data_IF_544810640423
#
_entry.id   IF_544810640423
#
_cell.length_a   1.000
_cell.length_b   1.000
_cell.length_c   1.000
_cell.angle_alpha   90.00
_cell.angle_beta   90.00
_cell.angle_gamma   90.00
#
_symmetry.space_group_name_H-M   'P 1'
#
loop_
_entity.id
_entity.type
_entity.pdbx_description
1 polymer ?
#
# COMPACT_ATOMS: atom_id res chain seq x y z
N UNK A 1 13.79 -77.26 -46.32
CA UNK A 1 13.25 -76.72 -47.41
C UNK A 1 12.49 -75.07 -46.93
N UNK A 2 13.64 -73.84 -46.68
CA UNK A 2 13.62 -72.60 -46.60
C UNK A 2 12.25 -71.99 -47.19
N UNK A 3 11.66 -71.16 -46.94
CA UNK A 3 10.49 -70.35 -47.93
C UNK A 3 10.07 -68.79 -46.69
N UNK A 4 10.86 -67.76 -46.85
CA UNK A 4 11.40 -66.86 -47.81
C UNK A 4 10.13 -65.84 -46.58
N UNK A 5 11.07 -65.19 -46.15
CA UNK A 5 10.27 -63.89 -45.52
C UNK A 5 10.03 -62.63 -46.56
N UNK A 6 9.18 -62.21 -46.53
CA UNK A 6 8.41 -61.08 -47.17
C UNK A 6 8.70 -59.97 -46.90
N UNK A 7 9.48 -59.17 -47.49
CA UNK A 7 9.94 -58.05 -47.24
C UNK A 7 8.61 -57.07 -47.81
N UNK A 8 7.96 -56.11 -46.49
CA UNK A 8 7.09 -55.41 -47.15
C UNK A 8 7.99 -54.35 -47.70
N UNK A 9 7.66 -53.77 -48.83
CA UNK A 9 8.09 -52.43 -49.58
C UNK A 9 7.17 -51.33 -48.80
N UNK A 10 7.98 -50.13 -48.93
CA UNK A 10 7.01 -49.37 -48.39
C UNK A 10 6.19 -48.72 -49.57
N UNK A 11 4.96 -48.17 -49.43
CA UNK A 11 4.02 -47.92 -50.35
C UNK A 11 4.94 -45.90 -50.24
N UNK A 12 4.26 -45.46 -51.51
CA UNK A 12 5.15 -44.13 -51.82
C UNK A 12 3.67 -43.17 -51.12
N UNK A 13 3.96 -42.61 -50.43
CA UNK A 13 3.37 -41.67 -49.57
C UNK A 13 2.51 -40.37 -50.46
N UNK A 14 1.11 -40.62 -50.81
CA UNK A 14 -0.03 -40.37 -51.71
C UNK A 14 -0.98 -41.06 -52.05
N UNK A 15 -1.96 -41.13 -51.23
CA UNK A 15 -3.67 -42.22 -51.45
C UNK A 15 -4.39 -40.91 -51.92
N UNK A 16 -5.43 -41.67 -52.00
CA UNK A 16 -6.57 -40.44 -52.95
C UNK A 16 -7.00 -39.50 -51.71
N UNK A 17 -7.01 -39.23 -50.86
CA UNK A 17 -7.29 -38.26 -49.63
C UNK A 17 -6.02 -36.91 -49.86
N UNK A 18 -5.40 -37.31 -50.25
CA UNK A 18 -3.75 -36.40 -50.33
C UNK A 18 -5.15 -35.05 -51.11
N UNK A 19 -5.21 -33.82 -50.29
CA UNK A 19 -5.59 -32.56 -51.46
C UNK A 19 -4.33 -31.81 -51.74
N UNK A 20 -4.58 -31.59 -53.21
CA UNK A 20 -3.50 -30.76 -53.84
C UNK A 20 -2.57 -29.63 -52.64
N UNK A 21 -1.58 -29.35 -52.76
CA UNK A 21 -0.94 -27.94 -51.54
C UNK A 21 -0.94 -27.17 -52.36
N UNK A 22 -1.56 -25.76 -52.05
CA UNK A 22 -1.60 -24.42 -52.59
C UNK A 22 -0.83 -23.90 -52.82
N UNK A 23 0.17 -23.63 -54.14
CA UNK A 23 0.93 -23.41 -54.10
C UNK A 23 0.58 -21.66 -54.87
N UNK A 24 1.56 -21.14 -53.69
CA UNK A 24 1.35 -19.21 -53.64
C UNK A 24 2.70 -18.90 -55.09
N UNK A 25 1.74 -17.99 -55.91
CA UNK A 25 2.31 -17.00 -56.34
C UNK A 25 3.57 -16.08 -55.72
N UNK A 26 4.64 -15.62 -56.60
CA UNK A 26 5.83 -14.91 -55.48
C UNK A 26 5.18 -13.55 -55.51
N UNK A 27 4.02 -13.44 -56.04
CA UNK A 27 3.36 -12.01 -55.57
C UNK A 27 2.74 -12.07 -54.55
N UNK A 28 1.61 -13.08 -54.11
CA UNK A 28 0.84 -13.23 -53.36
C UNK A 28 2.19 -13.70 -51.81
N UNK A 29 2.97 -14.22 -52.33
CA UNK A 29 4.38 -14.14 -50.63
C UNK A 29 4.36 -12.64 -50.42
N UNK A 30 4.76 -11.91 -51.43
CA UNK A 30 5.39 -11.01 -51.08
C UNK A 30 4.43 -9.55 -50.56
N UNK A 31 2.82 -9.91 -51.04
CA UNK A 31 1.79 -9.09 -50.31
C UNK A 31 1.90 -9.29 -49.01
N UNK A 32 1.85 -10.78 -49.31
CA UNK A 32 1.37 -11.33 -47.47
C UNK A 32 2.31 -11.37 -46.74
N UNK A 33 3.87 -11.37 -47.09
CA UNK A 33 4.88 -10.83 -46.06
C UNK A 33 4.62 -9.05 -45.91
N UNK A 34 3.88 -7.89 -46.47
CA UNK A 34 3.49 -6.65 -46.55
C UNK A 34 2.98 -6.62 -45.28
N UNK A 35 1.06 -6.74 -45.53
CA UNK A 35 0.35 -7.30 -44.92
C UNK A 35 0.72 -8.00 -43.20
N UNK A 36 1.86 -9.13 -43.28
CA UNK A 36 2.41 -9.35 -41.83
C UNK A 36 3.08 -8.25 -40.97
N UNK A 37 3.88 -7.44 -41.89
CA UNK A 37 4.53 -6.56 -41.46
C UNK A 37 3.61 -4.92 -40.92
N UNK A 38 2.58 -5.05 -41.89
CA UNK A 38 1.28 -3.49 -41.31
C UNK A 38 1.00 -3.98 -40.07
N UNK A 39 -0.02 -5.48 -40.72
CA UNK A 39 -0.75 -5.86 -38.98
C UNK A 39 0.50 -6.02 -38.24
N UNK A 40 -0.07 -5.96 -36.84
CA UNK A 40 0.76 -5.53 -35.42
C UNK A 40 0.46 -6.63 -34.92
N UNK A 41 1.31 -7.88 -35.91
CA UNK A 41 1.07 -9.33 -35.57
C UNK A 41 2.91 -9.67 -34.53
N UNK A 42 2.90 -10.60 -33.46
CA UNK A 42 4.21 -10.73 -33.30
C UNK A 42 5.06 -11.18 -33.75
N UNK A 43 6.25 -11.30 -33.73
CA UNK A 43 7.64 -11.90 -34.62
C UNK A 43 7.15 -13.46 -34.38
N UNK A 44 6.58 -14.38 -33.72
CA UNK A 44 6.15 -15.58 -33.73
C UNK A 44 4.81 -16.15 -34.78
N UNK A 45 4.02 -14.99 -34.58
CA UNK A 45 2.94 -15.25 -35.57
C UNK A 45 3.48 -14.76 -37.07
N UNK A 46 4.32 -14.00 -37.44
CA UNK A 46 4.69 -14.36 -38.94
C UNK A 46 5.65 -14.90 -38.88
N UNK A 47 6.28 -15.76 -37.94
CA UNK A 47 7.30 -17.04 -38.34
C UNK A 47 6.16 -18.27 -38.24
N UNK A 48 5.46 -18.11 -37.98
CA UNK A 48 4.08 -19.24 -38.03
C UNK A 48 3.24 -19.42 -39.72
N UNK A 49 3.03 -17.98 -39.84
CA UNK A 49 2.45 -18.03 -41.40
C UNK A 49 3.70 -17.86 -42.13
N UNK A 50 4.66 -17.77 -42.40
CA UNK A 50 5.41 -17.52 -42.93
C UNK A 50 6.10 -19.37 -43.41
N UNK A 51 5.68 -20.03 -42.02
CA UNK A 51 6.32 -21.61 -42.51
C UNK A 51 4.81 -22.43 -42.86
N UNK A 52 3.80 -21.57 -43.26
CA UNK A 52 2.49 -22.47 -43.31
C UNK A 52 2.56 -22.08 -44.65
N UNK A 53 3.17 -20.94 -45.45
CA UNK A 53 3.19 -20.42 -46.76
C UNK A 53 4.37 -21.15 -47.35
N UNK A 54 5.59 -21.61 -46.53
CA UNK A 54 6.31 -22.69 -47.52
C UNK A 54 6.27 -23.94 -47.70
N UNK A 55 5.26 -24.12 -46.61
CA UNK A 55 4.99 -25.42 -46.69
C UNK A 55 3.55 -26.19 -47.94
N UNK A 56 3.46 -24.74 -48.36
CA UNK A 56 1.89 -24.92 -49.44
C UNK A 56 0.95 -25.39 -48.26
N UNK A 57 1.12 -24.93 -47.26
CA UNK A 57 -0.77 -25.22 -46.23
C UNK A 57 -1.43 -24.26 -46.66
N UNK A 58 -2.91 -24.61 -46.13
CA UNK A 58 -3.61 -23.17 -45.91
C UNK A 58 -3.43 -22.92 -44.75
N UNK A 59 -3.76 -21.24 -44.85
CA UNK A 59 -3.76 -19.92 -44.29
C UNK A 59 -4.02 -20.62 -42.37
N UNK A 60 -3.85 -20.65 -41.32
CA UNK A 60 -4.79 -21.11 -40.45
C UNK A 60 -5.94 -19.84 -40.35
N UNK A 61 -7.30 -20.42 -39.76
CA UNK A 61 -8.01 -19.07 -39.03
C UNK A 61 -7.40 -18.57 -38.25
N UNK A 62 -6.96 -18.65 -37.40
CA UNK A 62 -5.85 -18.15 -35.76
C UNK A 62 -4.74 -18.59 -35.86
N UNK A 63 -3.66 -17.81 -35.76
CA UNK A 63 -2.63 -17.93 -34.76
C UNK A 63 -2.04 -17.39 -33.69
N UNK A 64 -1.63 -18.28 -33.26
CA UNK A 64 -1.71 -18.28 -31.47
C UNK A 64 -0.58 -17.01 -31.00
N UNK A 65 -1.00 -15.96 -29.91
CA UNK A 65 -0.32 -15.24 -29.61
C UNK A 65 1.23 -15.18 -28.75
N UNK A 66 0.77 -16.41 -28.23
CA UNK A 66 2.25 -17.01 -27.33
C UNK A 66 2.88 -18.00 -27.30
N UNK A 67 4.19 -18.21 -27.70
CA UNK A 67 4.27 -19.83 -27.59
C UNK A 67 4.29 -20.78 -28.66
N UNK A 68 5.07 -22.02 -28.79
CA UNK A 68 5.03 -23.44 -29.63
C UNK A 68 4.12 -24.18 -28.68
N UNK A 69 3.92 -24.04 -27.45
CA UNK A 69 2.72 -25.30 -26.58
C UNK A 69 2.08 -25.38 -27.85
N UNK A 70 1.47 -26.35 -28.07
CA UNK A 70 0.33 -26.62 -28.36
C UNK A 70 -0.92 -26.65 -27.58
N UNK A 71 -2.23 -25.72 -27.69
CA UNK A 71 -3.12 -25.86 -26.52
C UNK A 71 -3.58 -26.76 -26.18
N UNK A 72 -2.38 -27.29 -25.32
CA UNK A 72 -2.80 -28.56 -24.13
C UNK A 72 -4.27 -28.05 -23.39
N UNK A 73 -5.62 -29.16 -24.27
CA UNK A 73 -6.55 -29.23 -23.73
C UNK A 73 -6.69 -28.76 -22.87
N UNK A 74 -7.52 -27.93 -22.78
CA UNK A 74 -8.37 -27.40 -21.06
C UNK A 74 -8.79 -28.20 -20.66
N UNK A 75 -8.21 -28.77 -19.73
CA UNK A 75 -8.81 -30.26 -19.27
C UNK A 75 -9.69 -28.89 -18.44
N UNK A 76 -11.16 -28.90 -18.50
CA UNK A 76 -12.07 -28.82 -17.48
C UNK A 76 -12.29 -30.22 -17.17
N UNK A 77 -11.57 -30.49 -16.32
CA UNK A 77 -11.75 -31.65 -15.00
C UNK A 77 -13.35 -31.82 -14.61
N UNK A 78 -14.12 -31.56 -15.68
CA UNK A 78 -15.67 -32.08 -15.62
C UNK A 78 -16.66 -32.15 -16.65
N UNK A 79 -17.56 -33.00 -16.19
CA UNK A 79 -18.58 -32.97 -16.82
C UNK A 79 -19.23 -31.25 -17.09
N UNK A 80 -19.35 -30.76 -18.62
CA UNK A 80 -19.97 -29.42 -19.04
C UNK A 80 -21.29 -29.37 -17.78
N UNK A 81 -21.02 -28.03 -17.28
CA UNK A 81 -22.63 -27.59 -16.86
C UNK A 81 -23.64 -27.74 -17.82
N UNK A 82 -24.56 -28.42 -16.58
CA UNK A 82 -26.06 -28.72 -17.50
C UNK A 82 -26.83 -27.65 -18.11
N UNK A 83 -27.05 -27.26 -19.27
CA UNK A 83 -27.68 -26.37 -20.34
C UNK A 83 -28.75 -25.92 -19.18
N UNK A 84 -28.15 -24.23 -19.52
CA UNK A 84 -29.30 -23.30 -18.40
C UNK A 84 -30.86 -23.41 -19.27
N UNK A 85 -30.69 -23.63 -21.09
CA UNK A 85 -31.60 -23.42 -21.13
C UNK A 85 -31.93 -25.16 -21.68
N UNK A 86 -33.81 -25.27 -21.19
CA UNK A 86 -34.17 -26.67 -21.51
C UNK A 86 -34.45 -26.64 -22.86
N UNK A 87 -34.07 -27.51 -23.68
CA UNK A 87 -34.50 -27.32 -24.70
C UNK A 87 -35.71 -28.14 -24.91
N UNK A 88 -37.43 -27.51 -25.23
CA UNK A 88 -38.82 -28.18 -25.46
C UNK A 88 -38.42 -28.93 -26.26
N UNK A 89 -37.91 -29.48 -27.55
CA UNK A 89 -38.18 -30.84 -27.85
C UNK A 89 -37.27 -31.79 -27.22
N UNK A 90 -36.38 -32.07 -26.83
CA UNK A 90 -35.62 -33.29 -26.10
C UNK A 90 -36.12 -33.50 -24.89
N UNK A 91 -37.10 -31.82 -23.58
CA UNK A 91 -37.76 -32.04 -22.51
C UNK A 91 -38.83 -33.07 -22.60
N UNK A 92 -38.62 -34.12 -22.29
CA UNK A 92 -39.89 -35.37 -21.59
C UNK A 92 -39.86 -34.60 -20.11
N UNK A 93 -40.81 -34.12 -20.07
CA UNK A 93 -41.37 -33.65 -18.79
C UNK A 93 -41.86 -34.97 -17.59
N UNK A 94 -40.90 -35.49 -17.33
CA UNK A 94 -40.89 -36.88 -16.64
C UNK A 94 -41.04 -36.01 -14.93
N UNK A 95 -42.12 -36.72 -14.26
CA UNK A 95 -42.51 -36.60 -12.58
C UNK A 95 -41.12 -37.08 -12.28
N UNK A 96 -40.30 -36.34 -11.30
CA UNK A 96 -39.50 -37.13 -10.81
C UNK A 96 -40.16 -38.26 -9.27
N UNK A 97 -39.45 -39.20 -8.97
CA UNK A 97 -39.63 -40.14 -8.01
C UNK A 97 -39.43 -39.16 -6.60
N UNK A 98 -39.96 -39.72 -5.53
CA UNK A 98 -39.53 -39.10 -4.18
C UNK A 98 -38.25 -39.28 -3.80
N UNK A 99 -37.83 -40.38 -4.19
CA UNK A 99 -36.33 -40.87 -3.61
C UNK A 99 -35.41 -39.87 -4.27
N UNK A 100 -35.70 -39.52 -6.00
CA UNK A 100 -34.99 -38.82 -6.51
C UNK A 100 -34.73 -37.29 -5.79
N UNK A 101 -35.95 -36.98 -5.42
CA UNK A 101 -36.03 -35.20 -5.15
C UNK A 101 -35.50 -35.19 -3.57
N UNK A 102 -35.27 -36.31 -2.74
CA UNK A 102 -34.82 -36.66 -1.44
C UNK A 102 -33.13 -36.89 -1.94
N UNK A 103 -32.45 -37.07 -2.59
CA UNK A 103 -31.60 -37.50 -3.09
C UNK A 103 -30.65 -36.38 -3.59
N UNK A 104 -31.42 -35.67 -4.53
CA UNK A 104 -31.06 -34.38 -5.24
C UNK A 104 -30.66 -32.95 -3.95
N UNK A 105 -31.41 -33.56 -2.80
CA UNK A 105 -30.58 -32.46 -2.16
C UNK A 105 -31.61 -31.20 -1.84
N UNK A 106 -33.23 -31.23 -2.52
CA UNK A 106 -33.62 -30.13 -2.85
C UNK A 106 -34.39 -29.48 -1.67
N UNK A 107 -34.34 -30.56 -0.43
CA UNK A 107 -35.14 -30.05 1.07
C UNK A 107 -33.92 -29.85 1.65
N UNK A 108 -32.57 -29.51 1.78
CA UNK A 108 -31.49 -29.42 2.04
C UNK A 108 -31.58 -27.61 2.38
N UNK A 109 -31.26 -26.95 3.27
CA UNK A 109 -31.56 -25.38 3.77
C UNK A 109 -30.55 -24.90 2.72
N UNK A 110 -30.55 -24.22 1.93
CA UNK A 110 -29.52 -23.10 1.45
C UNK A 110 -29.08 -22.62 2.14
N UNK A 111 -27.13 -22.96 2.19
CA UNK A 111 -26.18 -21.99 2.67
C UNK A 111 -26.40 -20.88 2.28
N UNK A 112 -26.25 -19.67 3.71
CA UNK A 112 -25.96 -18.24 2.89
C UNK A 112 -24.21 -18.38 2.03
N UNK A 113 -24.59 -17.87 0.83
CA UNK A 113 -23.61 -17.82 0.72
C UNK A 113 -23.31 -16.03 -0.13
N UNK A 114 -22.19 -15.25 0.48
CA UNK A 114 -22.22 -13.83 0.43
C UNK A 114 -22.42 -13.73 -1.56
N UNK A 115 -22.87 -12.91 -2.26
CA UNK A 115 -22.80 -12.97 -3.71
C UNK A 115 -21.26 -12.72 -4.26
N UNK A 116 -21.02 -13.91 -5.05
CA UNK A 116 -19.49 -13.43 -5.71
C UNK A 116 -19.61 -12.14 -6.79
N UNK A 117 -19.50 -11.22 -5.92
CA UNK A 117 -19.43 -9.98 -6.51
C UNK A 117 -17.55 -9.52 -6.23
N UNK A 118 -16.71 -8.50 -7.48
CA UNK A 118 -15.40 -8.24 -7.42
C UNK A 118 -15.29 -7.41 -6.78
N UNK A 119 -14.70 -8.34 -5.54
CA UNK A 119 -13.82 -7.63 -4.57
C UNK A 119 -14.15 -6.44 -3.94
N UNK A 120 -15.28 -5.80 -3.12
CA UNK A 120 -16.18 -4.91 -2.61
C UNK A 120 -14.80 -5.12 -1.33
N UNK A 121 -14.16 -3.98 -1.84
CA UNK A 121 -12.62 -3.76 -0.72
C UNK A 121 -13.58 -3.33 0.79
N UNK A 122 -13.23 -4.60 1.59
CA UNK A 122 -14.02 -4.14 3.14
C UNK A 122 -13.58 -3.19 3.38
N UNK A 123 -12.60 -2.78 3.62
CA UNK A 123 -11.79 -1.24 4.01
C UNK A 123 -12.94 -0.11 3.73
N UNK A 124 -13.08 -0.36 2.14
CA UNK A 124 -13.91 1.36 1.18
C UNK A 124 -15.23 1.43 2.20
N UNK A 125 -15.85 0.01 2.11
CA UNK A 125 -17.12 -0.68 2.52
C UNK A 125 -17.26 0.00 4.17
N UNK A 126 -15.78 -0.83 4.84
CA UNK A 126 -16.15 0.13 6.61
C UNK A 126 -15.46 1.37 6.38
N UNK A 127 -15.25 1.97 5.81
CA UNK A 127 -14.73 3.52 5.91
C UNK A 127 -16.15 4.37 5.97
N UNK A 128 -16.94 3.67 4.52
CA UNK A 128 -17.80 4.29 3.89
C UNK A 128 -18.99 4.24 5.26
N UNK A 129 -19.47 3.04 5.97
CA UNK A 129 -19.96 3.19 7.14
C UNK A 129 -19.91 3.73 7.93
N UNK A 130 -18.72 3.79 8.58
CA UNK A 130 -18.00 4.72 9.08
C UNK A 130 -18.29 6.15 9.26
N UNK A 131 -18.45 7.05 7.94
CA UNK A 131 -18.45 8.24 7.51
C UNK A 131 -20.17 8.48 7.82
N UNK A 132 -20.76 7.20 7.14
CA UNK A 132 -22.46 7.54 7.22
C UNK A 132 -22.87 7.45 8.85
N UNK A 133 -22.03 6.70 9.79
CA UNK A 133 -22.95 6.76 10.73
C UNK A 133 -22.25 7.91 12.12
N UNK A 134 -21.19 8.37 11.59
CA UNK A 134 -20.96 9.76 11.66
C UNK A 134 -21.06 10.85 11.93
N UNK A 135 -21.23 11.05 10.84
CA UNK A 135 -21.77 12.27 9.83
C UNK A 135 -23.17 12.40 8.96
N UNK A 136 -23.77 11.36 9.20
CA UNK A 136 -24.74 10.67 8.57
C UNK A 136 -24.43 10.63 6.50
N UNK A 137 -23.81 11.26 6.33
CA UNK A 137 -23.17 11.04 4.79
C UNK A 137 -21.98 10.20 4.64
N UNK A 138 -21.26 9.99 3.05
CA UNK A 138 -19.98 9.46 3.26
C UNK A 138 -19.81 10.40 2.50
N UNK A 139 -18.23 11.09 3.62
CA UNK A 139 -17.85 11.83 2.88
C UNK A 139 -16.49 11.58 2.45
N UNK A 140 -16.14 11.92 1.11
CA UNK A 140 -14.87 11.52 0.30
C UNK A 140 -13.67 11.92 1.22
N UNK A 141 -12.76 10.86 0.82
CA UNK A 141 -11.26 10.41 1.37
C UNK A 141 -10.42 11.88 1.72
N UNK A 142 -9.91 12.26 3.46
CA UNK A 142 -9.42 13.07 3.49
C UNK A 142 -8.34 13.60 2.29
N UNK A 143 -8.22 14.67 1.73
CA UNK A 143 -7.24 15.26 1.14
C UNK A 143 -5.84 15.48 1.72
N UNK A 144 -4.37 14.58 1.28
CA UNK A 144 -3.24 14.49 1.64
C UNK A 144 -3.23 16.06 2.43
N UNK A 145 -3.62 17.43 1.84
CA UNK A 145 -3.69 18.61 2.55
C UNK A 145 -4.28 18.47 4.00
N UNK A 146 -5.46 17.91 4.44
CA UNK A 146 -5.89 17.86 5.08
C UNK A 146 -5.84 17.09 6.35
N UNK A 147 -4.97 15.56 5.91
CA UNK A 147 -4.70 14.76 6.82
C UNK A 147 -2.95 15.53 7.51
N UNK A 148 -2.32 16.67 6.53
CA UNK A 148 -1.32 17.29 7.11
C UNK A 148 -2.11 18.21 8.03
N UNK A 149 -2.46 18.89 7.58
CA UNK A 149 -3.43 19.84 8.85
C UNK A 149 -3.62 19.23 9.96
N UNK A 150 -4.32 18.41 9.83
CA UNK A 150 -4.54 17.47 11.04
C UNK A 150 -3.51 16.85 11.55
N UNK A 151 -2.36 15.91 11.51
CA UNK A 151 -1.40 15.66 11.96
C UNK A 151 -0.37 16.73 12.47
N UNK A 152 -0.13 18.38 11.88
CA UNK A 152 0.15 19.59 12.83
C UNK A 152 -0.22 19.77 14.00
N UNK A 153 -2.02 19.65 14.03
CA UNK A 153 -2.50 19.97 14.60
C UNK A 153 -1.89 18.41 16.00
N UNK A 154 -1.84 17.42 15.47
CA UNK A 154 -1.76 16.49 16.49
C UNK A 154 0.05 16.83 16.99
N UNK A 155 0.99 17.29 16.45
CA UNK A 155 1.83 17.90 17.36
C UNK A 155 1.79 18.19 18.67
N UNK A 156 2.50 17.46 19.25
CA UNK A 156 2.44 17.86 21.14
C UNK A 156 2.80 19.27 20.96
N UNK A 157 1.89 20.41 21.55
CA UNK A 157 2.62 21.91 21.39
C UNK A 157 3.76 21.76 22.52
N UNK A 158 4.90 22.64 21.84
CA UNK A 158 6.11 22.59 22.86
C UNK A 158 5.52 22.84 24.33
N UNK A 159 5.59 22.30 25.00
CA UNK A 159 5.46 22.64 26.36
C UNK A 159 5.93 23.99 27.27
N UNK A 160 5.03 24.41 27.43
CA UNK A 160 5.61 25.85 27.90
C UNK A 160 7.00 25.41 28.81
N UNK A 161 8.01 26.37 28.21
CA UNK A 161 9.38 26.28 29.21
C UNK A 161 8.95 26.66 30.58
N UNK A 162 8.89 25.70 31.20
CA UNK A 162 8.72 25.98 32.49
C UNK A 162 10.20 26.17 33.55
N UNK A 163 10.62 27.56 33.93
CA UNK A 163 12.18 27.70 34.77
C UNK A 163 11.67 26.66 35.73
N UNK A 164 13.37 25.81 35.37
CA UNK A 164 13.25 25.49 36.67
C UNK A 164 13.54 25.92 37.83
N UNK A 165 13.66 26.94 38.22
CA UNK A 165 13.82 27.87 39.52
C UNK A 165 11.95 27.47 39.81
N UNK A 166 11.39 28.25 39.23
CA UNK A 166 9.66 28.23 39.34
C UNK A 166 9.18 26.32 39.16
N UNK A 167 9.56 25.68 38.94
CA UNK A 167 9.45 24.06 39.53
C UNK A 167 9.60 24.01 40.67
N UNK A 168 10.74 24.11 41.40
CA UNK A 168 11.19 23.96 42.45
C UNK A 168 10.52 24.75 43.76
N UNK A 169 9.52 26.01 43.55
CA UNK A 169 8.66 26.79 44.18
C UNK A 169 7.54 26.01 44.06
N UNK A 170 7.02 25.61 43.28
CA UNK A 170 5.60 24.97 43.34
C UNK A 170 6.04 23.96 43.85
N UNK A 171 7.03 22.81 43.50
CA UNK A 171 7.45 21.57 44.60
C UNK A 171 7.87 21.63 46.28
N UNK A 172 8.20 23.02 46.32
CA UNK A 172 8.44 23.25 48.08
C UNK A 172 6.98 23.27 48.41
N UNK A 173 5.72 23.80 47.46
CA UNK A 173 4.66 24.74 48.12
C UNK A 173 3.61 23.33 48.30
N UNK A 174 3.81 22.41 47.09
CA UNK A 174 3.18 20.98 47.37
C UNK A 174 3.86 20.25 48.93
N UNK A 175 4.57 19.96 49.08
CA UNK A 175 5.59 19.70 50.09
C UNK A 175 5.11 20.18 51.89
N UNK A 176 5.05 21.46 52.05
CA UNK A 176 4.27 22.85 52.85
C UNK A 176 2.41 22.19 52.93
N UNK A 177 1.60 21.88 51.68
CA UNK A 177 0.82 21.80 51.81
C UNK A 177 0.42 20.18 52.31
N UNK A 178 1.41 19.25 51.36
CA UNK A 178 1.19 17.88 52.22
C UNK A 178 1.34 17.79 53.88
N UNK A 179 2.36 18.33 54.39
CA UNK A 179 2.46 18.62 55.86
C UNK A 179 1.25 19.51 56.41
N UNK A 180 0.52 20.31 56.06
CA UNK A 180 -0.64 20.88 56.56
C UNK A 180 -1.47 19.74 56.78
N UNK A 181 -1.69 19.03 55.41
CA UNK A 181 -2.99 17.93 55.40
C UNK A 181 -2.53 16.93 56.24
N UNK A 182 -1.23 16.79 56.94
CA UNK A 182 -1.20 15.51 57.28
C UNK A 182 -1.01 15.64 59.21
N UNK A 183 -0.99 17.17 59.28
CA UNK A 183 -1.31 18.08 60.68
C UNK A 183 -2.57 18.01 60.79
N UNK A 184 -3.38 17.80 59.83
CA UNK A 184 -5.01 18.35 59.91
C UNK A 184 -5.54 16.49 60.19
N UNK A 185 -4.54 15.81 59.48
CA UNK A 185 -4.55 14.13 60.21
C UNK A 185 -4.29 13.70 61.28
N UNK A 186 -3.81 14.74 62.05
CA UNK A 186 -2.69 14.35 63.42
C UNK A 186 -1.64 13.04 62.81
N UNK A 187 -0.73 13.37 62.10
CA UNK A 187 0.18 12.50 61.30
C UNK A 187 1.04 13.38 61.31
N UNK A 188 1.35 14.60 61.38
CA UNK A 188 2.62 15.48 61.00
C UNK A 188 3.67 15.20 61.63
N UNK A 189 3.81 15.05 63.09
CA UNK A 189 5.27 14.22 63.66
C UNK A 189 5.68 13.19 63.05
N UNK A 190 5.00 12.36 62.15
CA UNK A 190 5.68 11.20 61.07
C UNK A 190 6.81 11.66 60.40
N UNK A 191 6.13 12.45 59.48
CA UNK A 191 6.22 13.23 58.53
C UNK A 191 7.35 14.73 58.40
N UNK A 192 7.18 15.17 59.74
CA UNK A 192 8.10 16.90 59.85
C UNK A 192 9.42 16.69 59.66
N UNK A 193 10.04 15.72 60.07
CA UNK A 193 11.77 15.80 59.49
C UNK A 193 11.76 15.56 57.67
N UNK A 194 11.39 14.55 57.57
CA UNK A 194 10.99 14.05 56.40
C UNK A 194 11.22 15.38 55.10
N UNK A 195 10.06 15.87 55.84
CA UNK A 195 9.47 17.06 54.59
C UNK A 195 10.50 18.28 54.73
N UNK A 196 11.16 18.57 55.93
CA UNK A 196 11.72 19.51 56.32
C UNK A 196 13.07 19.47 55.53
N UNK A 197 13.70 18.49 55.43
CA UNK A 197 14.96 18.05 54.95
C UNK A 197 14.83 17.97 53.61
N UNK A 198 13.60 17.68 52.52
CA UNK A 198 13.12 17.82 51.38
C UNK A 198 13.36 19.19 50.99
N UNK A 199 12.46 19.97 51.85
CA UNK A 199 12.05 21.48 51.64
C UNK A 199 13.52 22.41 51.75
N UNK A 200 14.63 21.81 52.46
CA UNK A 200 16.19 22.03 52.79
C UNK A 200 16.54 21.88 51.39
N UNK A 201 17.00 20.95 50.99
CA UNK A 201 17.50 20.02 49.54
C UNK A 201 17.04 21.21 48.35
N UNK A 202 15.58 21.69 48.54
CA UNK A 202 14.90 22.13 46.87
C UNK A 202 15.24 23.32 47.55
N UNK A 203 15.05 23.90 48.34
CA UNK A 203 15.92 25.55 48.41
C UNK A 203 17.59 25.13 48.51
N UNK A 204 18.44 24.54 48.79
CA UNK A 204 19.55 24.76 48.67
C UNK A 204 20.21 24.44 47.15
N UNK A 205 18.80 23.53 46.22
CA UNK A 205 18.72 23.96 44.54
C UNK A 205 18.04 25.40 43.58
N UNK A 206 17.48 25.80 44.91
CA UNK A 206 17.35 27.50 43.98
C UNK A 206 18.51 28.57 43.96
N UNK A 207 19.48 28.21 45.59
CA UNK A 207 20.38 29.08 45.72
C UNK A 207 21.27 28.53 45.25
N UNK A 208 21.46 27.36 44.12
CA UNK A 208 22.81 26.96 43.43
C UNK A 208 22.00 27.73 41.82
N UNK A 209 20.89 27.90 41.44
CA UNK A 209 20.44 28.39 40.66
C UNK A 209 20.84 29.92 40.23
N UNK A 210 20.24 30.38 41.61
CA UNK A 210 20.22 32.06 42.03
C UNK A 210 21.97 32.24 41.81
N UNK A 211 22.63 31.77 42.40
CA UNK A 211 24.22 31.82 41.98
C UNK A 211 24.83 31.83 40.98
N UNK A 212 24.60 30.64 40.13
CA UNK A 212 24.91 30.65 38.60
C UNK A 212 23.91 31.83 37.88
N UNK A 213 23.15 32.02 38.19
CA UNK A 213 22.39 33.57 37.55
C UNK A 213 23.01 35.04 37.92
N UNK A 214 23.19 34.71 39.04
CA UNK A 214 23.99 36.06 39.36
C UNK A 214 25.12 36.40 38.91
N UNK A 215 26.05 35.27 38.55
CA UNK A 215 27.35 34.76 38.04
C UNK A 215 27.36 35.29 36.36
N UNK A 216 26.58 34.32 35.97
CA UNK A 216 25.97 35.47 34.52
C UNK A 216 25.97 36.62 34.36
N UNK A 217 25.15 36.83 34.80
CA UNK A 217 24.61 38.15 34.77
C UNK A 217 26.12 39.24 35.19
N UNK A 218 26.65 39.11 35.65
CA UNK A 218 27.85 39.73 36.40
C UNK A 218 28.92 39.68 35.33
N UNK A 219 28.74 38.74 34.34
CA UNK A 219 30.19 38.38 33.18
C UNK A 219 29.52 39.16 32.53
N UNK A 220 27.78 39.53 32.11
CA UNK A 220 27.27 39.95 30.74
C UNK A 220 27.77 41.49 31.27
N UNK A 221 27.14 41.94 32.34
CA UNK A 221 27.84 43.26 32.56
C UNK A 221 28.97 44.01 32.11
N UNK A 222 29.80 42.83 32.95
CA UNK A 222 31.59 42.90 32.81
C UNK A 222 31.77 43.47 31.13
N UNK A 223 31.33 42.24 30.00
CA UNK A 223 31.31 42.69 28.95
C UNK A 223 30.83 43.57 28.28
N UNK A 224 29.67 44.02 28.47
CA UNK A 224 29.09 45.33 28.09
C UNK A 224 29.97 46.51 28.62
N UNK A 225 30.25 46.33 29.80
CA UNK A 225 31.13 47.62 29.75
C UNK A 225 32.34 47.86 29.45
N UNK A 226 32.99 46.92 29.43
CA UNK A 226 34.17 46.28 28.19
C UNK A 226 33.90 46.82 26.81
N UNK A 227 32.84 46.45 26.02
CA UNK A 227 32.58 46.70 24.89
C UNK A 227 32.29 48.50 24.52
N UNK A 228 31.29 48.73 25.48
CA UNK A 228 31.40 50.46 25.99
C UNK A 228 32.44 51.15 25.97
N UNK A 229 33.58 50.40 26.71
CA UNK A 229 34.58 51.26 26.97
C UNK A 229 35.91 50.86 25.30
N UNK A 230 35.60 50.02 24.64
CA UNK A 230 36.44 50.12 23.13
C UNK A 230 35.30 50.75 22.17
N UNK A 231 34.44 50.94 22.50
CA UNK A 231 33.26 52.12 21.65
C UNK A 231 34.25 53.44 21.80
N UNK A 232 34.32 53.99 23.15
CA UNK A 232 34.87 55.04 23.48
C UNK A 232 36.32 55.74 23.13
N UNK A 233 36.90 54.03 22.67
CA UNK A 233 38.30 54.36 22.68
C UNK A 233 38.69 54.64 20.81
N UNK A 234 37.56 54.46 20.34
CA UNK A 234 37.71 54.78 18.77
C UNK A 234 37.89 56.28 18.49
N UNK A 235 39.29 56.58 17.90
CA UNK A 235 38.97 58.43 17.60
C UNK A 235 38.21 58.77 16.86
N UNK A 236 37.85 59.89 17.11
CA UNK A 236 36.92 60.66 15.89
C UNK A 236 38.17 61.12 15.13
N UNK A 237 38.54 60.44 13.73
CA UNK A 237 39.24 60.83 13.02
C UNK A 237 38.42 62.28 12.18
N UNK A 238 39.10 63.47 12.62
CA UNK A 238 38.73 64.68 12.16
C UNK A 238 39.73 64.81 10.95
N UNK A 239 38.50 64.73 9.93
CA UNK A 239 38.93 64.72 8.62
C UNK A 239 39.67 66.27 8.29
N UNK A 240 40.56 66.90 8.60
CA UNK A 240 41.14 68.20 7.96
C UNK A 240 41.33 68.08 6.94
N UNK A 241 40.38 68.97 6.25
CA UNK A 241 40.37 68.90 4.87
C UNK A 241 41.09 69.97 4.99
N UNK A 242 42.59 69.56 4.08
CA UNK A 242 43.56 70.66 3.66
C UNK A 242 43.58 71.04 1.89
N UNK A 243 42.18 72.26 2.13
CA UNK A 243 42.62 73.21 0.84
C UNK A 243 43.24 73.81 0.91
N UNK A 244 44.35 73.65 0.14
CA UNK A 244 44.97 74.97 -0.63
C UNK A 244 46.43 74.64 -1.44
#
# INVERSE_FOLDING_TARGET
IKMADRSRQAVAQGGFWSSQQPQYSQQTQELMKQMMKESKLTAFQQRQLSQTMQKGETLPPRVLPTTSAEPGMLETVGPPPPPKVLNPKNYKGNMRKKEDIEASGAYKRQKFRPQPGPNRSADKDKERLQNMMAYGEDLPAPTSASIRKARAKMLPEDEPYVDRFDELQGEINERKQFMKDMEKLGQGDKFRQIIDTEVSQKIREMEIIDRKRTEQLEDYIKKRNNEKQKEKTIPHVSFENSDK
#
